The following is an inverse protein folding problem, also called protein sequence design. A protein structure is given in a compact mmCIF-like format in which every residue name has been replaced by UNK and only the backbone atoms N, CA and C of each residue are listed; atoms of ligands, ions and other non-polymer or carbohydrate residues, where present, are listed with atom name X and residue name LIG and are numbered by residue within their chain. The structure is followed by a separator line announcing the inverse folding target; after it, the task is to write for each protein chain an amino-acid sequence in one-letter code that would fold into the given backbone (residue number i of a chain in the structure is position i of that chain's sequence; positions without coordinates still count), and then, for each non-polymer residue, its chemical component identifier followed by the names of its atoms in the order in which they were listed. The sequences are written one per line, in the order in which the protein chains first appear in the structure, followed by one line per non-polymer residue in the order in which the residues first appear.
data_IF_711311269257
#
_entry.id   IF_711311269257
#
_cell.length_a   1.000
_cell.length_b   1.000
_cell.length_c   1.000
_cell.angle_alpha   90.00
_cell.angle_beta   90.00
_cell.angle_gamma   90.00
#
_symmetry.space_group_name_H-M   'P 1'
#
loop_
_entity.id
_entity.type
_entity.pdbx_description
1 polymer ?
#
# COMPACT_ATOMS: atom_id res chain seq x y z
N UNK A 1 17.92 -32.42 -3.30
CA UNK A 1 17.92 -31.80 -2.07
C UNK A 1 19.23 -32.57 -1.88
N UNK A 2 19.97 -31.65 -1.42
CA UNK A 2 21.62 -32.48 -1.74
C UNK A 2 21.74 -33.31 0.01
N UNK A 3 22.84 -34.27 0.28
CA UNK A 3 22.89 -35.33 1.27
C UNK A 3 23.13 -34.34 2.10
N UNK A 4 23.45 -33.23 2.63
CA UNK A 4 24.21 -32.81 3.61
C UNK A 4 22.80 -31.34 3.95
N UNK A 5 22.40 -31.88 5.63
CA UNK A 5 21.06 -30.93 5.60
C UNK A 5 21.59 -29.91 5.56
N UNK A 6 20.29 -28.52 6.49
CA UNK A 6 20.88 -27.27 6.10
C UNK A 6 21.91 -26.86 6.93
N UNK A 7 23.64 -26.57 6.78
CA UNK A 7 24.55 -26.26 6.96
C UNK A 7 24.36 -25.02 8.04
N UNK A 8 24.49 -24.77 9.65
CA UNK A 8 24.87 -24.28 10.15
C UNK A 8 25.06 -23.05 9.71
N UNK A 9 24.71 -21.80 9.94
CA UNK A 9 25.24 -20.38 9.08
C UNK A 9 26.01 -19.54 10.39
N UNK A 10 27.19 -19.89 11.30
CA UNK A 10 27.16 -18.63 12.67
C UNK A 10 27.95 -17.50 11.84
N UNK A 11 26.69 -16.60 11.54
CA UNK A 11 27.33 -15.11 11.17
C UNK A 11 26.84 -14.01 12.03
N UNK A 12 27.70 -14.14 13.05
CA UNK A 12 27.99 -12.60 13.72
C UNK A 12 27.18 -11.52 13.14
N UNK A 13 25.75 -10.83 14.44
CA UNK A 13 25.51 -9.66 13.97
C UNK A 13 26.52 -8.73 12.85
N UNK A 14 27.47 -8.23 13.47
CA UNK A 14 28.00 -7.52 12.71
C UNK A 14 28.63 -8.01 10.91
N UNK A 15 28.70 -9.24 10.66
CA UNK A 15 28.72 -9.73 9.76
C UNK A 15 27.40 -9.29 8.46
N UNK A 16 26.26 -9.34 9.31
CA UNK A 16 25.09 -9.06 8.60
C UNK A 16 24.93 -7.77 8.54
N UNK A 17 25.17 -7.32 9.33
CA UNK A 17 25.02 -5.24 9.43
C UNK A 17 26.18 -5.02 8.02
N UNK A 18 27.14 -5.17 8.37
CA UNK A 18 28.31 -5.22 7.11
C UNK A 18 27.81 -5.54 5.41
N UNK A 19 27.24 -7.03 5.26
CA UNK A 19 26.38 -7.35 4.35
C UNK A 19 25.12 -6.46 3.73
N UNK A 20 24.50 -5.70 5.14
CA UNK A 20 23.71 -5.38 4.14
C UNK A 20 23.64 -3.81 3.71
N UNK A 21 24.90 -3.34 4.31
CA UNK A 21 25.72 -2.35 3.99
C UNK A 21 26.10 -2.23 2.62
N UNK A 22 27.02 -3.11 2.09
CA UNK A 22 27.32 -3.63 1.06
C UNK A 22 26.30 -3.45 0.14
N UNK A 23 25.37 -4.30 0.34
CA UNK A 23 24.22 -4.30 -0.57
C UNK A 23 23.33 -2.82 -1.30
N UNK A 24 23.00 -1.85 0.30
CA UNK A 24 22.35 -0.52 -0.26
C UNK A 24 23.61 -0.20 -1.22
N UNK A 25 24.86 0.21 -1.17
CA UNK A 25 25.87 0.62 -1.13
C UNK A 25 26.18 0.55 -3.17
N UNK A 26 25.60 -0.87 -3.34
CA UNK A 26 25.82 -1.87 -4.04
C UNK A 26 23.78 -1.16 -5.18
N UNK A 27 23.52 -0.89 -4.36
CA UNK A 27 21.99 -1.10 -4.93
C UNK A 27 20.89 -2.50 -5.29
N UNK A 28 21.60 -2.88 -4.26
CA UNK A 28 20.54 -4.44 -4.16
C UNK A 28 19.44 -4.15 -3.25
N UNK A 29 19.86 -3.39 -2.21
CA UNK A 29 18.58 -2.63 -1.11
C UNK A 29 18.46 -1.43 -1.70
N UNK A 30 17.45 -0.97 -1.56
CA UNK A 30 16.93 0.29 -1.92
C UNK A 30 15.82 0.62 -1.57
N UNK A 31 15.33 1.06 -0.54
CA UNK A 31 14.02 0.93 0.43
C UNK A 31 12.75 2.23 -0.67
N UNK A 32 13.82 3.24 -1.13
CA UNK A 32 13.04 4.23 -1.53
C UNK A 32 12.38 3.50 -3.21
N UNK A 33 13.09 2.62 -3.88
CA UNK A 33 12.31 1.95 -4.88
C UNK A 33 11.77 1.15 -4.50
N UNK A 34 11.88 0.09 -3.96
CA UNK A 34 10.66 -1.05 -2.80
C UNK A 34 9.51 -0.40 -2.62
N UNK A 35 9.46 1.07 -1.93
CA UNK A 35 8.54 1.86 -1.11
C UNK A 35 7.32 2.18 -2.76
N UNK A 36 8.38 2.60 -3.74
CA UNK A 36 7.56 3.46 -4.54
C UNK A 36 6.37 1.75 -5.60
N UNK A 37 7.75 0.94 -5.72
CA UNK A 37 6.93 -0.20 -6.50
C UNK A 37 5.93 -0.33 -5.87
N UNK A 38 6.05 -0.79 -4.48
CA UNK A 38 5.07 -1.37 -3.58
C UNK A 38 3.78 -0.53 -3.75
N UNK A 39 3.61 0.25 -3.30
CA UNK A 39 2.70 1.43 -3.42
C UNK A 39 1.95 1.29 -4.74
N UNK A 40 2.92 1.60 -5.82
CA UNK A 40 2.18 1.45 -6.99
C UNK A 40 1.76 -0.12 -7.46
N UNK A 41 2.05 -1.12 -7.05
CA UNK A 41 1.30 -2.53 -7.13
C UNK A 41 0.08 -2.46 -5.91
N UNK A 42 -0.05 -2.00 -5.12
CA UNK A 42 -1.42 -2.14 -3.81
C UNK A 42 -2.23 -0.95 -4.55
N UNK A 43 -1.84 0.35 -5.00
CA UNK A 43 -2.82 1.22 -5.51
C UNK A 43 -3.59 0.43 -6.73
N UNK A 44 -2.64 -0.54 -7.89
CA UNK A 44 -3.43 -1.25 -8.77
C UNK A 44 -4.36 -2.46 -8.55
N UNK A 45 -4.28 -2.74 -7.28
CA UNK A 45 -5.10 -3.89 -6.66
C UNK A 45 -6.10 -3.10 -6.06
N UNK A 46 -6.46 -2.32 -5.85
CA UNK A 46 -7.38 -1.52 -5.54
C UNK A 46 -7.42 -1.15 -3.71
N UNK A 47 -6.09 -1.15 -3.53
CA UNK A 47 -5.95 -0.55 -1.97
C UNK A 47 -5.73 0.65 -1.60
N UNK A 48 -6.74 1.53 -0.49
CA UNK A 48 -5.73 2.69 -0.24
C UNK A 48 -4.76 2.87 0.83
N UNK A 49 -4.56 4.13 0.52
CA UNK A 49 -3.32 5.12 1.30
C UNK A 49 -3.22 4.05 3.22
N UNK A 50 -4.26 4.21 3.63
CA UNK A 50 -4.31 3.28 5.45
C UNK A 50 -3.47 2.08 5.26
N UNK A 51 -4.26 0.93 4.32
CA UNK A 51 -3.49 -0.31 4.76
C UNK A 51 -2.11 -0.33 3.71
N UNK A 52 -1.79 0.33 2.60
CA UNK A 52 -0.69 0.34 2.50
C UNK A 52 0.64 0.56 2.96
N UNK A 53 0.42 1.50 4.13
CA UNK A 53 0.71 1.83 5.15
C UNK A 53 1.29 1.30 6.48
N UNK A 54 0.17 0.19 6.58
CA UNK A 54 0.25 -0.72 7.57
C UNK A 54 1.09 -1.75 6.77
N UNK A 55 1.12 -1.87 5.51
CA UNK A 55 1.69 -3.34 4.81
C UNK A 55 3.36 -2.75 4.69
N UNK A 56 3.57 -1.85 4.84
CA UNK A 56 4.66 -1.13 4.24
C UNK A 56 5.57 -1.35 5.84
N UNK A 57 4.82 -0.72 6.90
CA UNK A 57 4.90 -0.90 8.37
C UNK A 57 5.66 -1.91 8.94
N UNK A 58 4.69 -3.17 8.33
CA UNK A 58 4.99 -4.63 8.86
C UNK A 58 6.17 -5.08 8.14
N UNK A 59 6.83 -4.40 7.14
CA UNK A 59 8.01 -5.03 6.40
C UNK A 59 9.34 -3.87 6.73
N UNK A 60 9.07 -3.45 7.56
CA UNK A 60 10.13 -2.73 8.45
C UNK A 60 10.57 -1.65 7.81
N UNK A 61 9.19 -0.62 6.47
CA UNK A 61 9.93 0.49 6.34
C UNK A 61 9.89 1.56 7.08
N UNK A 62 10.74 2.48 7.50
CA UNK A 62 10.47 3.81 8.43
C UNK A 62 9.37 4.61 8.15
N UNK A 63 8.36 4.57 9.01
CA UNK A 63 8.00 5.61 9.17
C UNK A 63 7.72 7.15 8.09
N UNK A 64 8.94 7.40 8.83
CA UNK A 64 9.42 8.90 7.82
C UNK A 64 9.32 8.59 6.14
N UNK A 65 9.97 7.42 5.84
CA UNK A 65 9.89 6.91 4.25
C UNK A 65 8.76 6.73 3.52
N UNK A 66 7.99 6.31 4.15
CA UNK A 66 6.46 6.11 4.15
C UNK A 66 5.69 6.95 3.93
N UNK A 67 5.53 7.85 4.70
CA UNK A 67 5.02 9.26 4.59
C UNK A 67 5.61 10.52 3.60
N UNK A 68 7.17 10.33 3.48
CA UNK A 68 7.69 10.99 1.96
C UNK A 68 7.20 10.66 0.95
N UNK A 69 6.65 8.93 0.90
CA UNK A 69 6.27 8.67 -0.64
C UNK A 69 5.37 8.63 -0.71
N UNK A 70 4.05 9.22 0.40
CA UNK A 70 2.65 9.07 0.19
C UNK A 70 2.50 10.48 -0.28
N UNK A 71 3.28 11.63 0.51
CA UNK A 71 3.42 13.14 0.03
C UNK A 71 3.57 13.60 -1.15
N UNK A 72 4.30 12.38 -2.31
CA UNK A 72 5.74 12.80 -3.15
C UNK A 72 4.59 11.84 -3.95
N UNK A 73 3.70 10.77 -3.84
CA UNK A 73 3.05 10.28 -4.86
C UNK A 73 1.97 11.15 -5.88
N UNK A 74 1.61 10.68 -6.67
CA UNK A 74 0.91 11.42 -7.57
C UNK A 74 -0.52 10.68 -8.09
N UNK A 75 -0.94 9.42 -7.02
CA UNK A 75 -1.73 8.37 -6.90
C UNK A 75 -3.66 9.42 -6.70
N UNK A 76 -4.46 9.77 -7.74
CA UNK A 76 -5.64 9.69 -7.24
C UNK A 76 -6.95 8.62 -6.10
N UNK A 77 -6.10 8.83 -5.06
CA UNK A 77 -6.84 8.08 -3.91
C UNK A 77 -8.86 7.95 -4.71
N UNK A 78 -9.24 9.45 -4.74
CA UNK A 78 -10.77 9.53 -4.52
C UNK A 78 -11.06 8.76 -6.09
N UNK A 79 -10.32 8.43 -7.28
CA UNK A 79 -10.40 8.16 -8.26
C UNK A 79 -10.46 6.51 -8.28
N UNK A 80 -8.96 6.13 -7.62
CA UNK A 80 -9.17 4.57 -7.52
C UNK A 80 -10.14 4.12 -6.78
N UNK A 81 -11.12 4.93 -5.71
CA UNK A 81 -11.65 4.49 -4.57
C UNK A 81 -13.30 4.79 -5.22
N UNK A 82 -13.31 5.33 -6.27
CA UNK A 82 -14.77 5.53 -7.18
C UNK A 82 -14.50 4.40 -7.98
N UNK A 83 -13.33 4.17 -8.42
CA UNK A 83 -13.47 2.98 -9.93
C UNK A 83 -13.69 1.27 -8.59
N UNK A 84 -13.53 1.49 -7.30
CA UNK A 84 -13.07 0.05 -6.91
C UNK A 84 -14.74 -0.26 -6.26
N UNK A 85 -15.46 1.23 -6.19
CA UNK A 85 -16.75 1.11 -5.40
C UNK A 85 -17.74 0.45 -7.02
N UNK A 86 -17.50 1.89 -7.85
CA UNK A 86 -18.53 1.67 -9.61
C UNK A 86 -17.93 -0.21 -9.51
N UNK A 87 -17.38 -0.85 -9.57
CA UNK A 87 -16.50 -2.37 -9.99
C UNK A 87 -17.88 -2.92 -9.19
N UNK A 88 -17.81 -3.05 -8.46
CA UNK A 88 -18.79 -3.69 -7.41
C UNK A 88 -20.07 -3.50 -6.82
N UNK A 89 -20.31 -2.72 -6.98
CA UNK A 89 -21.76 -2.04 -6.49
C UNK A 89 -22.82 -0.97 -7.50
N UNK A 90 -21.94 -1.46 -9.13
CA UNK A 90 -22.63 -1.09 -10.51
C UNK A 90 -22.27 1.09 -10.40
N UNK A 91 -23.19 1.75 -11.81
CA UNK A 91 -22.62 2.65 -12.20
C UNK A 91 -24.33 2.86 -12.46
N UNK A 92 -25.20 3.99 -11.98
CA UNK A 92 -24.45 4.69 -10.87
C UNK A 92 -24.37 3.69 -9.10
N UNK A 93 -23.50 4.78 -8.27
CA UNK A 93 -23.60 4.33 -7.31
C UNK A 93 -25.05 4.16 -6.32
N UNK A 94 -24.95 3.20 -5.56
CA UNK A 94 -25.96 3.43 -4.77
C UNK A 94 -26.49 4.64 -3.79
N UNK A 95 -27.78 5.92 -4.19
CA UNK A 95 -27.77 6.75 -3.18
C UNK A 95 -28.39 6.55 -2.01
N UNK A 96 -28.75 5.44 -1.66
CA UNK A 96 -29.98 4.66 -0.48
C UNK A 96 -28.89 4.66 0.37
N UNK A 97 -29.18 5.50 2.07
CA UNK A 97 -28.39 5.35 2.78
C UNK A 97 -27.60 3.75 3.18
N UNK A 98 -28.42 3.21 3.79
CA UNK A 98 -28.34 1.53 3.96
C UNK A 98 -27.20 0.93 2.75
N UNK A 99 -26.94 1.31 1.64
CA UNK A 99 -26.18 1.12 0.94
C UNK A 99 -24.90 1.71 0.82
N UNK A 100 -24.91 3.47 1.31
CA UNK A 100 -23.79 3.88 1.09
C UNK A 100 -23.07 3.85 1.94
N UNK A 101 -23.71 2.99 3.62
CA UNK A 101 -22.77 2.82 4.78
C UNK A 101 -22.31 1.02 4.09
N UNK A 102 -22.98 0.47 3.01
CA UNK A 102 -21.72 -0.75 2.58
C UNK A 102 -20.79 -0.89 1.69
N UNK A 103 -21.02 0.17 0.91
CA UNK A 103 -19.89 1.27 -0.09
C UNK A 103 -18.75 1.78 0.86
N UNK A 104 -18.99 2.26 1.80
CA UNK A 104 -18.22 2.88 3.03
C UNK A 104 -17.58 1.94 3.26
N UNK A 105 -18.08 0.69 4.31
CA UNK A 105 -17.30 -0.38 4.76
C UNK A 105 -16.38 -0.88 3.79
N UNK A 106 -17.04 -0.93 3.14
CA UNK A 106 -16.07 -1.73 1.67
C UNK A 106 -14.32 -1.26 1.18
N UNK A 107 -14.58 -0.27 0.88
CA UNK A 107 -13.60 0.90 1.20
C UNK A 107 -12.83 1.07 1.98
N UNK A 108 -13.38 1.26 3.32
CA UNK A 108 -12.84 1.51 4.66
C UNK A 108 -12.05 0.05 5.05
N UNK A 109 -12.33 -1.20 4.43
CA UNK A 109 -11.45 -2.47 4.76
C UNK A 109 -10.63 -2.75 3.38
N UNK A 110 -10.70 -2.03 2.41
CA UNK A 110 -9.57 -1.51 1.12
C UNK A 110 -8.67 -0.57 2.06
N UNK A 111 -8.65 -0.17 2.41
CA UNK A 111 -7.77 0.85 3.59
C UNK A 111 -7.81 2.48 3.20
N UNK A 112 -8.90 3.08 1.82
CA UNK A 112 -9.44 4.04 1.66
C UNK A 112 -9.53 4.91 3.06
N UNK A 113 -9.06 6.16 2.91
CA UNK A 113 -9.51 7.14 4.36
C UNK A 113 -11.07 7.98 4.04
N UNK A 114 -11.48 8.14 4.65
CA UNK A 114 -12.50 8.71 4.49
C UNK A 114 -13.17 9.78 4.16
N UNK A 115 -11.97 10.60 4.38
CA UNK A 115 -12.04 11.75 3.43
C UNK A 115 -12.40 11.61 1.81
N UNK A 116 -11.40 10.79 1.00
CA UNK A 116 -11.57 10.28 -0.20
C UNK A 116 -12.94 9.54 -0.42
N UNK A 117 -13.55 8.82 0.56
CA UNK A 117 -14.86 8.03 0.29
C UNK A 117 -15.55 8.75 0.10
N UNK A 118 -15.62 10.34 1.05
CA UNK A 118 -17.07 11.35 0.63
C UNK A 118 -17.16 11.74 -0.33
N UNK A 119 -15.58 12.27 -1.17
CA UNK A 119 -15.77 12.78 -2.15
C UNK A 119 -16.08 12.12 -3.14
N UNK A 120 -16.15 11.30 -3.16
CA UNK A 120 -16.65 10.52 -4.72
C UNK A 120 -18.29 10.70 -4.93
N UNK A 121 -19.01 10.84 -3.49
CA UNK A 121 -20.15 11.41 -3.84
C UNK A 121 -20.58 13.00 -3.91
N UNK A 122 -19.54 14.07 -3.55
CA UNK A 122 -19.62 15.46 -3.57
C UNK A 122 -19.33 15.70 -5.08
N UNK A 123 -18.29 15.15 -5.78
CA UNK A 123 -17.27 15.79 -7.17
C UNK A 123 -18.42 14.93 -8.03
N UNK A 124 -19.35 14.54 -8.33
CA UNK A 124 -20.31 13.78 -9.81
C UNK A 124 -21.87 14.28 -9.47
N UNK A 125 -22.10 15.20 -9.07
CA UNK A 125 -23.43 15.59 -9.01
C UNK A 125 -23.22 17.02 -10.58
N UNK A 126 -22.90 16.25 -11.65
CA UNK A 126 -23.20 17.28 -12.62
C UNK A 126 -23.94 16.74 -14.16
#
# INVERSE_FOLDING_TARGET
MGKNGPEPIDAPPEDVENVVAWCFENRYLDDSRFVQQFMAGRSRKGYGPARIRQELGQKGIAREAIEQAMRECEIDWVQLARDQALRKYGDPLPTVFAEKVKIQRFLLYRGYLMEDIQEIWRNFAD
#
